data_IF_930796856716
#
_entry.id   IF_930796856716
#
_cell.length_a   1.000
_cell.length_b   1.000
_cell.length_c   1.000
_cell.angle_alpha   90.00
_cell.angle_beta   90.00
_cell.angle_gamma   90.00
#
_symmetry.space_group_name_H-M   'P 1'
#
loop_
_entity.id
_entity.type
_entity.pdbx_description
1 polymer ?
#
# COMPACT_ATOMS: atom_id res chain seq x y z
N UNK A 1 16.46 -1.02 -22.09
CA UNK A 1 16.03 -2.62 -21.17
C UNK A 1 14.33 -2.85 -22.01
N UNK A 2 14.49 -4.38 -22.14
CA UNK A 2 12.87 -4.61 -22.19
C UNK A 2 12.59 -5.32 -20.43
N UNK A 3 11.61 -4.63 -20.02
CA UNK A 3 11.26 -5.18 -18.41
C UNK A 3 9.81 -5.72 -18.17
N UNK A 4 9.54 -6.58 -18.12
CA UNK A 4 8.08 -7.52 -18.00
C UNK A 4 7.91 -7.28 -16.49
N UNK A 5 6.63 -7.04 -16.08
CA UNK A 5 6.18 -7.05 -15.24
C UNK A 5 4.76 -8.08 -15.03
N UNK A 6 4.65 -8.78 -14.02
CA UNK A 6 3.28 -9.45 -13.41
C UNK A 6 2.48 -8.27 -13.04
N UNK A 7 1.25 -7.97 -14.19
CA UNK A 7 0.28 -6.91 -13.71
C UNK A 7 -0.94 -7.58 -13.49
N UNK A 8 -1.32 -8.69 -13.02
CA UNK A 8 -2.40 -8.95 -12.58
C UNK A 8 -3.29 -8.25 -11.84
N UNK A 9 -2.31 -7.73 -10.34
CA UNK A 9 -2.91 -7.08 -9.60
C UNK A 9 -3.35 -5.60 -9.77
N UNK A 10 -2.13 -4.85 -10.89
CA UNK A 10 -2.78 -3.54 -11.42
C UNK A 10 -4.11 -3.44 -12.41
N UNK A 11 -4.26 -4.41 -12.77
CA UNK A 11 -5.60 -4.48 -13.53
C UNK A 11 -6.84 -4.98 -13.01
N UNK A 12 -6.55 -5.94 -11.67
CA UNK A 12 -8.18 -6.44 -11.26
C UNK A 12 -7.96 -6.14 -9.75
N UNK A 13 -7.23 -5.66 -9.28
CA UNK A 13 -7.10 -5.08 -7.92
C UNK A 13 -6.89 -3.72 -7.45
N UNK A 14 -8.59 -3.28 -6.79
CA UNK A 14 -8.14 -1.52 -6.09
C UNK A 14 -7.65 -1.50 -4.53
N UNK A 15 -7.13 -2.47 -4.36
CA UNK A 15 -6.50 -2.35 -2.83
C UNK A 15 -5.07 -2.15 -2.80
N UNK A 16 -4.03 -2.10 -2.06
CA UNK A 16 -2.64 -1.85 -1.81
C UNK A 16 -1.57 -2.30 -2.83
N UNK A 17 -1.94 -4.09 -2.87
CA UNK A 17 -1.06 -4.30 -4.23
C UNK A 17 -1.21 -3.90 -5.36
N UNK A 18 -2.76 -3.70 -5.73
CA UNK A 18 -3.26 -3.11 -7.25
C UNK A 18 -2.53 -1.29 -6.94
N UNK A 19 -2.46 -0.84 -6.46
CA UNK A 19 -1.87 0.28 -6.23
C UNK A 19 -0.51 0.46 -6.07
N UNK A 20 0.28 -0.62 -5.37
CA UNK A 20 1.69 -0.78 -5.41
C UNK A 20 1.86 -0.67 -7.11
N UNK A 21 0.83 -1.76 -7.77
CA UNK A 21 1.48 -2.00 -9.06
C UNK A 21 1.33 -0.95 -9.75
N UNK A 22 0.40 -0.28 -9.89
CA UNK A 22 0.13 0.56 -11.16
C UNK A 22 1.28 2.12 -10.66
N UNK A 23 1.56 2.04 -9.49
CA UNK A 23 2.16 3.56 -9.00
C UNK A 23 3.81 3.49 -9.65
N UNK A 24 4.11 1.80 -9.65
CA UNK A 24 5.28 1.57 -10.18
C UNK A 24 5.54 1.84 -11.43
N UNK A 25 4.59 1.00 -12.14
CA UNK A 25 4.60 1.13 -13.47
C UNK A 25 4.16 2.52 -14.15
N UNK A 26 3.66 3.33 -13.32
CA UNK A 26 3.23 4.73 -13.79
C UNK A 26 5.32 5.42 -13.27
N UNK A 27 5.61 5.25 -12.29
CA UNK A 27 6.52 6.14 -11.87
C UNK A 27 7.87 6.04 -12.58
N UNK A 28 8.06 4.72 -13.20
CA UNK A 28 8.85 3.74 -13.97
C UNK A 28 8.86 4.89 -14.90
N UNK A 29 8.01 4.45 -15.73
CA UNK A 29 7.56 4.71 -17.31
C UNK A 29 7.69 6.20 -17.55
N UNK A 30 7.11 7.35 -16.39
CA UNK A 30 7.39 8.67 -16.17
C UNK A 30 8.87 8.90 -16.35
N UNK A 31 9.66 8.54 -15.57
CA UNK A 31 11.25 8.97 -15.17
C UNK A 31 12.19 8.44 -15.50
N UNK A 32 11.81 7.03 -16.53
CA UNK A 32 12.68 5.97 -17.38
C UNK A 32 11.80 5.73 -18.68
N UNK A 33 11.60 6.96 -19.54
CA UNK A 33 10.59 6.37 -20.82
C UNK A 33 11.07 5.97 -22.02
N UNK A 34 12.93 5.94 -22.52
CA UNK A 34 13.87 5.21 -22.71
C UNK A 34 13.36 3.59 -23.05
N UNK A 35 13.06 3.22 -21.68
CA UNK A 35 13.00 1.85 -21.77
C UNK A 35 11.31 1.41 -21.73
N UNK A 36 11.52 -0.05 -22.02
CA UNK A 36 10.37 -1.01 -22.33
C UNK A 36 9.73 -1.54 -21.54
N UNK A 37 8.58 -1.14 -21.02
CA UNK A 37 7.86 -2.10 -19.69
C UNK A 37 6.48 -2.94 -20.64
N UNK A 38 6.74 -4.27 -20.37
CA UNK A 38 6.01 -5.21 -21.30
C UNK A 38 5.20 -5.59 -19.69
N UNK A 39 3.89 -5.43 -19.31
CA UNK A 39 2.29 -5.58 -18.46
C UNK A 39 1.89 -6.83 -19.06
N UNK A 40 2.45 -7.90 -18.45
CA UNK A 40 1.53 -9.49 -18.57
C UNK A 40 0.71 -9.41 -17.39
N UNK A 41 -0.87 -9.24 -17.89
CA UNK A 41 -1.96 -9.96 -17.26
C UNK A 41 -2.73 -10.64 -18.01
N UNK A 42 -3.40 -11.91 -16.99
CA UNK A 42 -3.94 -12.97 -17.82
C UNK A 42 -5.48 -12.38 -18.02
N UNK A 43 -6.01 -11.39 -17.70
CA UNK A 43 -7.12 -10.51 -18.53
C UNK A 43 -7.21 -9.31 -18.56
N UNK A 44 -7.25 -8.48 -19.57
CA UNK A 44 -7.38 -6.99 -19.57
C UNK A 44 -8.94 -6.86 -19.37
N UNK A 45 -9.08 -5.86 -18.37
CA UNK A 45 -9.79 -5.38 -17.77
C UNK A 45 -10.18 -3.38 -17.72
N UNK A 46 -11.40 -3.36 -18.03
CA UNK A 46 -11.99 -1.83 -18.49
C UNK A 46 -11.40 -0.84 -16.79
N UNK A 47 -10.25 -1.06 -16.17
CA UNK A 47 -10.65 -0.42 -14.88
C UNK A 47 -10.01 1.28 -14.95
N UNK A 48 -10.74 2.25 -14.90
CA UNK A 48 -10.08 3.58 -15.20
C UNK A 48 -8.79 3.71 -14.71
N UNK A 49 -8.53 3.00 -13.46
CA UNK A 49 -7.09 3.20 -12.52
C UNK A 49 -5.75 2.84 -13.50
N UNK A 50 -6.10 2.25 -14.86
CA UNK A 50 -5.09 2.25 -16.12
C UNK A 50 -5.36 3.36 -17.03
N UNK A 51 -6.15 3.72 -17.12
CA UNK A 51 -6.15 4.93 -18.19
C UNK A 51 -4.60 5.51 -18.45
N UNK A 52 -4.04 5.74 -17.53
CA UNK A 52 -2.54 6.17 -18.20
C UNK A 52 -1.68 5.09 -18.93
N UNK A 53 -1.98 3.84 -18.66
CA UNK A 53 -1.44 3.10 -20.11
C UNK A 53 -1.46 3.28 -21.24
N UNK A 54 -2.95 3.30 -21.69
CA UNK A 54 -3.10 4.13 -22.68
C UNK A 54 -2.21 5.45 -23.75
N UNK A 55 -1.75 6.22 -22.63
CA UNK A 55 -1.06 7.54 -22.80
C UNK A 55 -0.20 7.51 -23.25
N UNK A 56 0.91 6.23 -22.82
CA UNK A 56 2.25 6.10 -22.85
C UNK A 56 3.14 5.37 -24.06
N UNK A 57 3.91 5.43 -25.24
CA UNK A 57 4.32 4.92 -25.82
C UNK A 57 5.49 3.47 -25.66
N UNK A 58 5.67 3.80 -24.29
CA UNK A 58 6.62 2.75 -23.35
C UNK A 58 6.10 1.53 -22.92
N UNK A 59 4.93 1.44 -22.76
CA UNK A 59 3.90 0.70 -22.10
C UNK A 59 3.01 -0.71 -23.32
N UNK A 60 3.30 -1.82 -22.70
CA UNK A 60 3.02 -2.39 -23.96
C UNK A 60 2.27 -3.54 -23.35
N UNK A 61 1.07 -3.75 -23.19
CA UNK A 61 -0.39 -4.61 -22.63
C UNK A 61 -0.04 -6.10 -23.46
N UNK A 62 0.16 -7.44 -22.83
CA UNK A 62 0.45 -8.65 -23.22
C UNK A 62 -0.44 -9.77 -22.42
N UNK A 63 -1.59 -10.16 -22.74
CA UNK A 63 -2.67 -11.16 -22.57
C UNK A 63 -2.07 -12.65 -23.17
N UNK A 64 -2.44 -13.91 -22.70
CA UNK A 64 -2.16 -15.12 -23.32
C UNK A 64 -2.77 -14.97 -24.50
N UNK A 65 -2.00 -15.52 -25.57
CA UNK A 65 -2.08 -16.03 -26.44
C UNK A 65 -3.38 -16.69 -27.83
N UNK A 66 -2.75 -18.19 -26.94
CA UNK A 66 -3.32 -19.96 -27.17
C UNK A 66 -4.44 -19.59 -26.75
N UNK A 67 -5.44 -20.79 -27.12
CA UNK A 67 -6.56 -20.54 -26.75
C UNK A 67 -6.61 -21.49 -25.34
N UNK A 68 -5.45 -22.90 -25.12
CA UNK A 68 -5.78 -23.11 -23.82
C UNK A 68 -4.96 -22.19 -22.53
N UNK A 69 -4.35 -21.12 -22.95
CA UNK A 69 -3.57 -20.22 -22.22
C UNK A 69 -4.72 -18.77 -21.96
N UNK A 70 -5.61 -18.80 -22.39
CA UNK A 70 -6.94 -18.14 -22.47
C UNK A 70 -8.03 -18.71 -21.09
N UNK A 71 -7.65 -20.33 -21.30
CA UNK A 71 -8.90 -21.16 -20.86
C UNK A 71 -7.99 -21.54 -19.10
N UNK A 72 -6.79 -21.69 -19.21
CA UNK A 72 -5.94 -22.10 -18.05
C UNK A 72 -4.91 -20.85 -17.37
N UNK A 73 -6.03 -19.97 -17.56
CA UNK A 73 -5.41 -18.32 -16.94
C UNK A 73 -4.39 -18.23 -15.87
N UNK A 74 -4.81 -19.23 -14.77
CA UNK A 74 -3.67 -19.34 -13.63
C UNK A 74 -2.12 -20.00 -13.92
N UNK A 75 -2.79 -20.90 -15.01
CA UNK A 75 -1.56 -22.28 -15.21
C UNK A 75 -0.21 -21.22 -16.06
N UNK A 76 -1.26 -20.39 -17.09
CA UNK A 76 -0.22 -19.52 -17.86
C UNK A 76 0.40 -18.56 -17.09
N UNK A 77 -0.05 -18.26 -16.00
CA UNK A 77 1.10 -16.98 -15.12
C UNK A 77 2.13 -17.30 -14.38
N UNK A 78 1.06 -18.78 -14.19
CA UNK A 78 2.27 -19.44 -12.64
C UNK A 78 3.85 -20.06 -13.90
N UNK A 79 3.59 -20.51 -15.12
CA UNK A 79 4.33 -21.28 -15.79
C UNK A 79 4.44 -20.93 -17.30
N UNK A 80 3.57 -21.02 -17.60
CA UNK A 80 3.52 -20.70 -19.64
C UNK A 80 3.68 -19.79 -20.10
N UNK A 81 3.79 -18.34 -19.12
CA UNK A 81 3.86 -17.14 -19.38
C UNK A 81 5.60 -16.93 -19.78
N UNK A 82 6.72 -17.82 -19.41
CA UNK A 82 8.21 -17.67 -19.39
C UNK A 82 8.12 -18.03 -21.06
N UNK A 83 7.64 -18.35 -21.91
CA UNK A 83 7.53 -18.57 -23.41
C UNK A 83 7.39 -17.14 -23.69
N UNK A 84 6.30 -16.37 -23.55
CA UNK A 84 6.01 -15.23 -23.91
C UNK A 84 6.91 -14.40 -23.41
N UNK A 85 7.58 -14.24 -21.74
CA UNK A 85 8.90 -13.41 -21.94
C UNK A 85 9.82 -13.86 -22.82
N UNK A 86 10.28 -14.90 -23.38
CA UNK A 86 11.31 -15.30 -23.67
C UNK A 86 11.37 -14.44 -25.40
N UNK A 87 9.52 -15.06 -26.29
CA UNK A 87 9.22 -13.97 -27.20
C UNK A 87 9.77 -12.55 -27.44
N UNK A 88 9.34 -11.86 -26.31
CA UNK A 88 9.43 -10.38 -26.06
C UNK A 88 10.54 -10.39 -26.00
N UNK A 89 11.62 -10.79 -26.23
CA UNK A 89 13.13 -10.67 -25.26
C UNK A 89 13.15 -9.60 -24.03
N UNK A 90 12.57 -10.24 -22.97
CA UNK A 90 12.51 -9.52 -21.74
C UNK A 90 13.78 -10.24 -21.02
N UNK A 91 14.53 -8.80 -20.47
CA UNK A 91 15.92 -8.77 -19.96
C UNK A 91 15.79 -9.12 -18.26
N UNK A 92 14.47 -8.40 -17.79
CA UNK A 92 13.99 -8.30 -16.74
C UNK A 92 12.85 -8.53 -16.11
N UNK A 93 12.50 -9.62 -15.78
CA UNK A 93 11.16 -9.88 -15.07
C UNK A 93 10.69 -9.83 -13.66
N UNK A 94 9.74 -8.60 -13.49
CA UNK A 94 9.12 -8.42 -11.53
C UNK A 94 8.51 -8.79 -11.76
N UNK A 95 8.09 -9.57 -10.72
CA UNK A 95 7.29 -9.78 -10.06
C UNK A 95 6.38 -9.11 -9.20
N UNK A 96 5.50 -8.34 -9.26
CA UNK A 96 4.93 -7.13 -8.30
C UNK A 96 4.39 -7.42 -7.47
N UNK A 97 3.94 -8.57 -7.02
CA UNK A 97 2.79 -9.23 -6.06
C UNK A 97 3.35 -10.51 -5.46
N UNK A 98 4.43 -10.81 -4.36
CA UNK A 98 4.87 -11.47 -3.60
C UNK A 98 5.23 -13.35 -4.60
N UNK A 99 4.78 -13.03 -5.75
CA UNK A 99 5.33 -13.90 -7.22
C UNK A 99 5.91 -14.10 -7.73
N UNK A 100 6.74 -15.45 -8.85
CA UNK A 100 7.30 -14.92 -10.38
C UNK A 100 7.19 -16.28 -10.85
N UNK A 101 6.50 -16.55 -12.22
CA UNK A 101 6.32 -17.59 -12.95
C UNK A 101 7.61 -19.16 -12.20
N UNK A 102 7.18 -20.40 -12.65
CA UNK A 102 7.88 -21.48 -12.40
C UNK A 102 8.67 -21.78 -14.08
N UNK A 103 9.99 -21.80 -13.57
CA UNK A 103 11.06 -22.34 -14.63
C UNK A 103 11.26 -21.36 -15.59
N UNK A 104 11.11 -19.63 -14.96
CA UNK A 104 11.74 -18.77 -15.23
C UNK A 104 13.05 -18.92 -14.96
N UNK A 105 13.65 -19.47 -13.91
CA UNK A 105 15.33 -19.53 -13.25
C UNK A 105 16.01 -20.73 -14.37
N UNK A 106 15.23 -21.24 -15.26
CA UNK A 106 16.29 -21.87 -16.32
C UNK A 106 16.36 -21.12 -17.59
N UNK A 107 15.83 -19.80 -17.28
CA UNK A 107 16.13 -18.86 -18.85
C UNK A 107 17.40 -17.99 -18.44
N UNK A 108 18.21 -16.83 -19.19
CA UNK A 108 18.65 -16.38 -19.19
C UNK A 108 17.91 -14.84 -18.60
N UNK A 109 16.66 -14.68 -18.15
CA UNK A 109 15.77 -13.76 -18.02
C UNK A 109 16.36 -13.13 -16.58
N UNK A 110 16.76 -12.06 -16.20
CA UNK A 110 16.78 -11.64 -14.42
C UNK A 110 15.76 -11.43 -14.02
N UNK A 111 15.64 -11.93 -12.40
CA UNK A 111 14.29 -11.81 -12.12
C UNK A 111 14.66 -11.30 -10.95
N UNK A 112 12.89 -10.33 -10.15
CA UNK A 112 13.04 -9.65 -8.93
C UNK A 112 11.72 -10.30 -9.06
N UNK A 113 11.72 -10.26 -7.37
CA UNK A 113 10.16 -10.50 -6.60
C UNK A 113 10.16 -8.91 -5.54
N UNK A 114 8.96 -8.79 -5.66
CA UNK A 114 8.42 -7.74 -4.55
C UNK A 114 7.88 -8.60 -3.62
N UNK A 115 8.20 -8.40 -2.05
CA UNK A 115 7.72 -9.32 -0.83
C UNK A 115 6.81 -7.90 -0.06
N UNK A 116 5.62 -7.95 -0.06
CA UNK A 116 5.10 -6.73 0.51
C UNK A 116 4.85 -6.91 2.20
N UNK A 117 4.49 -8.35 2.75
CA UNK A 117 4.81 -8.92 4.26
C UNK A 117 4.69 -10.04 4.06
N UNK A 118 4.96 -10.54 5.15
CA UNK A 118 4.58 -11.90 5.67
C UNK A 118 3.81 -11.91 6.70
N UNK A 119 2.65 -11.19 6.88
CA UNK A 119 1.42 -11.18 7.90
C UNK A 119 1.06 -12.48 8.11
N UNK A 120 0.67 -13.29 7.02
CA UNK A 120 0.67 -14.41 7.65
C UNK A 120 1.03 -16.12 8.35
N UNK A 121 2.37 -15.67 8.20
CA UNK A 121 3.19 -16.22 9.60
C UNK A 121 3.59 -15.36 10.65
N UNK A 122 3.62 -14.35 11.07
CA UNK A 122 3.77 -13.45 12.05
C UNK A 122 2.79 -13.54 13.18
N UNK A 123 1.44 -13.74 12.33
CA UNK A 123 -0.16 -13.28 12.87
C UNK A 123 -1.12 -14.60 12.11
N UNK A 124 -0.93 -15.33 12.66
CA UNK A 124 -1.45 -17.04 11.69
C UNK A 124 -3.11 -16.93 11.56
N UNK A 125 -3.54 -16.67 12.79
CA UNK A 125 -4.68 -16.23 13.43
C UNK A 125 -5.89 -15.70 12.53
N UNK A 126 -5.10 -14.45 11.51
CA UNK A 126 -5.81 -14.07 11.04
C UNK A 126 -6.29 -14.54 9.46
N UNK A 127 -5.40 -15.81 9.12
CA UNK A 127 -5.61 -16.40 8.11
C UNK A 127 -5.63 -18.31 8.03
N UNK A 128 -6.84 -18.60 7.37
CA UNK A 128 -7.26 -20.06 7.13
C UNK A 128 -5.79 -20.87 7.07
N UNK A 129 -5.61 -22.12 7.24
CA UNK A 129 -4.32 -22.94 7.13
C UNK A 129 -4.11 -23.13 6.37
N UNK A 130 -5.48 -23.71 4.65
CA UNK A 130 -5.05 -23.99 3.55
C UNK A 130 -4.10 -22.55 2.86
N UNK A 131 -4.79 -21.39 2.79
CA UNK A 131 -4.11 -20.28 2.47
C UNK A 131 -2.77 -20.24 2.99
N UNK A 132 -2.03 -20.14 4.46
CA UNK A 132 -1.37 -20.11 4.90
C UNK A 132 -0.09 -20.45 3.92
N UNK A 133 -0.48 -22.06 4.32
CA UNK A 133 0.37 -23.10 3.09
C UNK A 133 0.65 -22.93 1.95
N UNK A 134 -0.48 -22.24 1.14
CA UNK A 134 -0.09 -22.40 -0.12
C UNK A 134 0.72 -20.76 -0.49
N UNK A 135 0.37 -19.81 0.93
CA UNK A 135 1.27 -18.67 0.50
C UNK A 135 2.43 -18.57 1.04
N UNK A 136 2.82 -19.85 1.76
CA UNK A 136 3.98 -19.93 2.28
C UNK A 136 4.95 -20.44 1.25
N UNK A 137 4.72 -21.61 0.67
CA UNK A 137 5.38 -21.97 -0.49
C UNK A 137 5.40 -21.32 -1.72
N UNK A 138 4.63 -20.80 -2.16
CA UNK A 138 4.60 -19.91 -3.07
C UNK A 138 5.86 -18.58 -3.20
N UNK A 139 5.68 -17.92 -1.62
CA UNK A 139 6.32 -16.87 -1.46
C UNK A 139 7.77 -17.34 -1.56
N UNK A 140 8.29 -18.40 -0.59
CA UNK A 140 9.25 -19.03 -0.23
C UNK A 140 10.22 -19.38 -1.59
N UNK A 141 9.59 -20.05 -2.16
CA UNK A 141 10.15 -20.60 -3.66
C UNK A 141 10.15 -19.19 -4.64
N UNK A 142 8.97 -18.53 -4.54
CA UNK A 142 9.50 -17.23 -5.07
C UNK A 142 11.03 -16.36 -5.12
N UNK A 143 11.34 -16.20 -3.27
CA UNK A 143 12.39 -15.85 -3.09
C UNK A 143 13.83 -16.72 -3.11
N UNK A 144 13.60 -18.00 -3.22
CA UNK A 144 14.23 -18.68 -3.32
C UNK A 144 14.99 -18.82 -5.15
N UNK A 145 14.23 -18.22 -5.65
CA UNK A 145 14.24 -18.63 -7.43
C UNK A 145 14.98 -17.32 -8.13
N UNK A 146 14.37 -16.21 -7.39
CA UNK A 146 14.44 -15.02 -7.63
C UNK A 146 16.03 -14.72 -7.34
N UNK A 147 16.58 -13.82 -8.34
CA UNK A 147 18.07 -13.13 -8.26
C UNK A 147 17.74 -11.98 -7.63
N UNK A 148 16.61 -11.05 -7.39
CA UNK A 148 16.29 -10.18 -6.43
C UNK A 148 15.49 -10.18 -5.98
N UNK A 149 15.53 -9.81 -4.39
CA UNK A 149 13.97 -9.61 -3.82
C UNK A 149 14.17 -8.05 -3.55
N UNK A 150 12.67 -7.34 -3.47
CA UNK A 150 12.43 -6.45 -3.06
C UNK A 150 11.55 -6.02 -1.78
N UNK A 151 12.17 -5.84 -0.61
CA UNK A 151 11.29 -5.77 0.55
C UNK A 151 10.66 -4.08 0.61
N UNK A 152 9.56 -3.97 1.13
CA UNK A 152 8.86 -3.13 0.86
C UNK A 152 9.17 -2.25 2.02
N UNK A 153 9.71 -2.67 2.78
CA UNK A 153 10.22 -1.97 4.43
C UNK A 153 11.63 -2.69 4.46
N UNK A 154 12.37 -2.40 5.96
CA UNK A 154 13.43 -3.01 6.67
C UNK A 154 12.71 -3.76 7.62
N UNK A 155 11.43 -3.68 7.99
CA UNK A 155 10.38 -5.17 8.59
C UNK A 155 10.30 -5.98 7.94
N UNK A 156 9.83 -5.65 6.19
CA UNK A 156 9.55 -6.86 5.38
C UNK A 156 10.95 -7.80 5.14
N UNK A 157 12.03 -7.02 4.94
CA UNK A 157 13.64 -7.70 5.10
C UNK A 157 13.57 -8.83 5.96
N UNK A 158 13.53 -8.22 7.17
CA UNK A 158 14.11 -8.87 8.45
C UNK A 158 12.99 -9.98 8.59
N UNK A 159 11.65 -10.05 7.95
CA UNK A 159 10.40 -11.07 8.10
C UNK A 159 11.22 -12.16 6.87
N UNK A 160 11.35 -11.66 5.88
CA UNK A 160 12.17 -12.71 4.62
C UNK A 160 13.26 -13.43 5.18
N UNK A 161 14.33 -13.00 6.34
CA UNK A 161 15.57 -13.46 6.25
C UNK A 161 15.11 -14.58 7.67
N UNK A 162 14.43 -13.88 8.51
CA UNK A 162 13.79 -14.73 9.50
C UNK A 162 13.21 -16.41 9.60
N UNK A 163 11.99 -16.11 8.39
CA UNK A 163 10.91 -17.21 7.94
C UNK A 163 11.66 -17.81 6.83
N UNK A 164 12.29 -17.11 5.81
CA UNK A 164 12.65 -17.94 4.95
C UNK A 164 13.87 -18.35 5.04
N UNK A 165 15.12 -17.95 5.83
CA UNK A 165 15.98 -18.05 5.40
C UNK A 165 16.74 -17.52 4.06
N UNK A 166 16.70 -16.68 4.00
CA UNK A 166 16.82 -16.16 2.76
C UNK A 166 18.46 -15.23 3.03
N UNK A 167 19.37 -14.87 2.29
CA UNK A 167 20.71 -14.11 2.21
C UNK A 167 20.51 -12.84 2.21
N UNK A 168 20.86 -11.69 3.24
CA UNK A 168 20.92 -10.96 3.31
C UNK A 168 20.85 -9.84 1.79
N UNK A 169 22.45 -10.34 1.51
CA UNK A 169 22.92 -9.68 0.07
C UNK A 169 21.99 -9.86 -0.76
N UNK A 170 20.91 -10.70 -1.06
CA UNK A 170 20.01 -11.49 -1.97
C UNK A 170 18.61 -10.31 -1.66
N UNK A 171 18.09 -9.58 -0.78
CA UNK A 171 16.96 -8.41 -0.28
C UNK A 171 17.53 -7.13 -0.52
N UNK A 172 17.22 -6.00 -1.45
CA UNK A 172 17.09 -4.77 -1.57
C UNK A 172 15.86 -4.49 -1.15
N UNK A 173 16.01 -3.21 -0.01
CA UNK A 173 14.86 -2.21 0.78
C UNK A 173 14.33 -1.48 -0.10
N UNK A 174 13.41 -1.45 -0.89
CA UNK A 174 13.01 -0.34 -1.68
C UNK A 174 11.60 0.32 -1.50
N UNK A 175 11.39 1.57 -0.53
CA UNK A 175 10.34 1.62 -0.02
C UNK A 175 9.51 1.92 -1.03
N UNK A 176 7.72 1.83 -0.57
CA UNK A 176 6.67 2.60 -1.48
C UNK A 176 6.76 3.70 -1.57
N UNK A 177 6.52 4.63 -2.83
CA UNK A 177 5.64 5.93 -2.74
C UNK A 177 4.20 6.16 -2.58
N UNK A 178 3.06 7.00 -2.78
CA UNK A 178 2.05 6.69 -2.33
C UNK A 178 1.79 7.70 -4.02
N UNK A 179 0.72 7.76 -4.19
CA UNK A 179 -0.14 8.81 -5.51
C UNK A 179 -0.04 9.98 -5.55
N UNK A 180 0.80 10.52 -6.92
CA UNK A 180 0.98 11.98 -6.55
C UNK A 180 -0.13 12.49 -6.05
N UNK A 181 -1.49 12.26 -6.46
CA UNK A 181 -2.99 13.00 -6.13
C UNK A 181 -2.81 13.67 -4.82
N UNK A 182 -1.92 13.06 -3.61
CA UNK A 182 -1.45 13.42 -2.43
C UNK A 182 -0.57 14.20 -2.28
N UNK A 183 0.20 14.35 -2.78
CA UNK A 183 1.38 15.33 -2.99
C UNK A 183 1.06 16.76 -3.19
N UNK A 184 -0.09 16.88 -3.78
CA UNK A 184 -0.55 18.45 -4.24
C UNK A 184 -1.40 18.86 -3.35
N UNK A 185 -1.16 20.06 -3.03
CA UNK A 185 -1.92 20.84 -2.45
C UNK A 185 -2.94 21.11 -3.15
N UNK A 186 -4.56 21.03 -2.52
CA UNK A 186 -6.13 21.25 -3.09
C UNK A 186 -6.15 22.63 -2.56
N UNK A 187 -7.19 23.24 -3.80
CA UNK A 187 -7.86 24.88 -3.61
C UNK A 187 -9.13 24.53 -2.08
N UNK A 188 -9.20 25.79 -1.82
CA UNK A 188 -10.33 25.68 -0.73
C UNK A 188 -11.43 25.68 -1.80
N UNK A 189 -11.53 25.80 -2.71
CA UNK A 189 -12.85 25.77 -3.40
C UNK A 189 -13.34 24.22 -3.02
N UNK A 190 -12.17 23.25 -3.89
CA UNK A 190 -12.19 21.93 -4.25
C UNK A 190 -12.70 21.06 -2.37
N UNK A 191 -11.45 21.26 -2.14
CA UNK A 191 -12.00 21.10 -0.29
C UNK A 191 -13.63 21.22 0.22
N UNK A 192 -13.87 22.38 0.15
CA UNK A 192 -15.08 22.99 0.39
C UNK A 192 -16.11 22.30 0.14
N UNK A 193 -16.45 21.98 -1.55
CA UNK A 193 -17.51 20.80 -2.35
C UNK A 193 -17.02 19.70 -1.94
N UNK A 194 -16.14 19.15 -1.55
CA UNK A 194 -15.83 18.06 -0.76
C UNK A 194 -16.30 17.58 0.55
N UNK A 195 -15.93 18.34 1.61
CA UNK A 195 -16.50 18.10 2.56
C UNK A 195 -18.37 18.33 2.54
N UNK A 196 -18.65 19.33 1.56
CA UNK A 196 -20.17 19.42 1.59
C UNK A 196 -20.87 18.11 0.82
N UNK A 197 -20.26 17.51 -0.13
CA UNK A 197 -20.65 16.38 -1.00
C UNK A 197 -20.82 15.10 -0.17
N UNK A 198 -20.06 15.13 1.10
CA UNK A 198 -20.09 13.84 2.03
C UNK A 198 -20.28 14.07 3.25
N UNK A 199 -20.77 15.87 3.65
CA UNK A 199 -21.31 15.96 4.51
C UNK A 199 -20.58 15.77 6.37
N UNK A 200 -19.07 16.14 5.62
CA UNK A 200 -18.09 15.76 6.54
C UNK A 200 -18.50 16.53 7.77
N UNK A 201 -18.12 16.41 9.20
CA UNK A 201 -18.18 16.98 10.23
C UNK A 201 -17.09 18.25 10.24
N UNK A 202 -16.70 19.42 10.41
CA UNK A 202 -15.50 20.20 11.11
C UNK A 202 -14.95 19.60 11.89
N UNK A 203 -13.78 19.86 11.67
CA UNK A 203 -12.60 19.41 12.99
C UNK A 203 -12.58 18.02 13.12
N UNK A 204 -12.13 16.82 12.23
CA UNK A 204 -12.36 15.17 12.31
C UNK A 204 -11.41 14.73 12.62
N UNK A 205 -10.95 13.70 13.04
CA UNK A 205 -9.94 12.87 13.11
C UNK A 205 -10.65 11.78 12.06
N UNK A 206 -9.13 11.38 11.27
CA UNK A 206 -9.56 10.36 10.46
C UNK A 206 -8.64 8.78 10.43
N UNK A 207 -9.42 7.80 10.34
CA UNK A 207 -9.16 6.91 9.74
C UNK A 207 -8.92 6.50 8.40
N UNK A 208 -7.76 5.64 7.43
CA UNK A 208 -7.73 5.09 6.14
C UNK A 208 -7.62 3.51 6.49
N UNK A 209 -8.01 2.85 5.98
CA UNK A 209 -7.90 1.14 5.30
C UNK A 209 -9.00 0.56 5.34
N UNK A 210 -8.71 -0.70 4.97
CA UNK A 210 -9.77 -2.00 4.81
C UNK A 210 -10.34 -2.31 6.66
N UNK A 211 -11.23 -2.36 7.02
CA UNK A 211 -12.04 -2.26 8.04
C UNK A 211 -11.68 -3.84 8.78
N UNK A 212 -10.81 -4.23 9.11
CA UNK A 212 -10.33 -5.48 9.34
C UNK A 212 -9.89 -5.29 10.78
N UNK A 213 -9.51 -6.49 12.11
CA UNK A 213 -9.12 -6.47 13.02
C UNK A 213 -8.14 -5.84 13.21
N UNK A 214 -6.94 -6.74 12.24
CA UNK A 214 -5.57 -6.16 12.42
C UNK A 214 -5.42 -4.03 12.05
N UNK A 215 -6.33 -4.16 11.53
CA UNK A 215 -6.61 -2.32 11.21
C UNK A 215 -6.86 -1.80 12.43
N UNK A 216 -7.35 -2.39 13.55
CA UNK A 216 -7.91 -1.85 14.61
C UNK A 216 -8.54 -1.06 15.01
N UNK A 217 -9.68 -0.66 14.11
CA UNK A 217 -10.40 0.38 14.34
C UNK A 217 -11.41 0.30 15.37
N UNK A 218 -11.59 -0.86 16.01
CA UNK A 218 -12.42 -0.98 17.59
C UNK A 218 -11.94 -0.24 18.77
N UNK A 219 -10.41 -0.20 18.79
CA UNK A 219 -9.83 0.48 19.92
C UNK A 219 -9.82 1.78 19.26
N UNK A 220 -9.54 2.73 18.34
CA UNK A 220 -9.51 3.55 18.08
C UNK A 220 -11.22 4.61 18.64
N UNK A 221 -12.22 3.81 18.08
CA UNK A 221 -13.63 3.42 18.37
C UNK A 221 -14.26 3.68 20.24
N UNK A 222 -13.42 2.91 20.59
CA UNK A 222 -13.28 3.28 22.05
C UNK A 222 -12.44 4.22 23.26
N UNK A 223 -11.94 4.96 22.13
CA UNK A 223 -10.67 6.44 22.47
C UNK A 223 -11.89 7.18 21.91
N UNK A 224 -12.37 7.26 21.51
CA UNK A 224 -13.39 7.97 20.89
C UNK A 224 -14.91 8.36 21.71
N UNK A 225 -15.28 7.13 21.73
CA UNK A 225 -16.41 7.10 22.66
C UNK A 225 -16.02 8.04 23.92
N UNK A 226 -15.05 7.87 24.65
CA UNK A 226 -14.48 8.88 25.79
C UNK A 226 -14.19 9.95 25.50
N UNK A 227 -14.08 10.12 24.06
CA UNK A 227 -13.60 11.54 24.06
C UNK A 227 -14.61 12.45 23.41
N UNK A 228 -15.79 12.88 24.44
CA UNK A 228 -17.01 13.53 23.51
C UNK A 228 -17.06 14.34 22.38
N UNK A 229 -15.86 15.59 22.11
CA UNK A 229 -15.80 16.38 21.62
C UNK A 229 -16.06 15.78 20.18
N UNK A 230 -14.94 14.62 20.46
CA UNK A 230 -14.44 14.33 18.96
C UNK A 230 -15.21 13.51 17.68
N UNK A 231 -15.01 14.05 16.59
CA UNK A 231 -15.58 13.32 15.52
C UNK A 231 -14.65 12.34 14.74
N UNK A 232 -15.09 11.29 13.90
CA UNK A 232 -14.29 10.19 13.58
C UNK A 232 -14.82 9.91 12.34
N UNK A 233 -14.16 10.20 10.46
CA UNK A 233 -14.19 10.16 10.07
C UNK A 233 -13.40 8.40 9.19
N UNK A 234 -14.20 7.36 9.05
CA UNK A 234 -13.39 6.20 9.09
C UNK A 234 -13.74 6.62 6.78
N UNK A 235 -12.47 5.69 5.87
CA UNK A 235 -12.87 5.40 4.85
C UNK A 235 -12.04 4.37 4.86
N UNK A 236 -13.07 3.31 4.56
CA UNK A 236 -12.55 1.61 4.05
C UNK A 236 -13.90 0.68 4.02
N UNK A 237 -13.69 0.03 3.15
CA UNK A 237 -14.49 -1.11 3.51
C UNK A 237 -14.24 -2.38 4.12
N UNK A 238 -15.09 -3.40 4.50
CA UNK A 238 -14.97 -4.68 5.29
C UNK A 238 -16.36 -5.21 5.61
N UNK A 239 -16.44 -5.92 6.40
CA UNK A 239 -17.31 -6.97 5.88
C UNK A 239 -17.88 -7.23 7.55
N UNK A 240 -17.63 -8.31 8.58
CA UNK A 240 -17.69 -8.68 9.80
C UNK A 240 -17.30 -7.99 10.87
N UNK A 241 -16.13 -7.46 10.87
CA UNK A 241 -15.37 -6.56 11.71
C UNK A 241 -16.02 -5.70 11.64
N UNK A 242 -16.08 -4.92 10.26
CA UNK A 242 -16.69 -3.08 9.85
C UNK A 242 -18.38 -3.55 10.86
N UNK A 243 -19.46 -4.50 10.86
CA UNK A 243 -20.74 -5.24 11.31
C UNK A 243 -20.46 -4.85 12.77
N UNK A 244 -19.50 -5.41 13.67
CA UNK A 244 -19.17 -5.45 14.50
C UNK A 244 -18.83 -3.94 15.20
N UNK A 245 -18.17 -3.44 14.55
CA UNK A 245 -17.45 -2.20 14.66
C UNK A 245 -19.00 -0.63 14.94
N UNK A 246 -19.75 -0.66 13.62
CA UNK A 246 -21.34 -0.47 14.07
C UNK A 246 -21.71 -0.57 14.83
N UNK A 247 -22.02 -1.83 15.54
CA UNK A 247 -23.03 -2.39 16.77
C UNK A 247 -22.44 -1.73 17.43
N UNK A 248 -21.30 -1.52 17.99
CA UNK A 248 -20.61 -1.12 19.19
C UNK A 248 -21.05 0.49 19.03
N UNK A 249 -21.00 1.15 18.41
CA UNK A 249 -21.06 2.46 17.94
C UNK A 249 -22.28 2.39 18.44
N UNK A 250 -23.56 1.99 18.02
CA UNK A 250 -25.14 1.63 18.31
C UNK A 250 -25.06 1.62 19.86
N UNK A 251 -24.50 0.61 20.35
CA UNK A 251 -24.60 0.11 21.57
C UNK A 251 -24.34 1.29 22.60
N UNK A 252 -23.59 1.79 22.11
CA UNK A 252 -22.66 3.27 23.22
C UNK A 252 -23.08 4.20 22.56
N UNK A 253 -24.45 4.32 21.92
CA UNK A 253 -25.10 5.87 21.52
C UNK A 253 -24.08 6.97 20.76
N UNK A 254 -23.13 6.95 20.41
CA UNK A 254 -22.42 7.75 20.11
C UNK A 254 -22.17 7.71 18.13
N UNK A 255 -23.08 7.22 17.33
CA UNK A 255 -23.12 7.41 15.77
C UNK A 255 -23.58 8.85 15.43
N UNK A 256 -23.64 9.84 15.67
CA UNK A 256 -23.73 11.01 15.01
C UNK A 256 -22.14 11.56 15.21
N UNK A 257 -20.99 10.91 15.86
CA UNK A 257 -19.79 11.52 15.93
C UNK A 257 -19.13 10.73 15.07
N UNK A 258 -19.46 9.63 14.22
CA UNK A 258 -18.81 8.57 13.25
C UNK A 258 -19.20 8.80 11.80
N UNK A 259 -18.71 9.16 10.85
CA UNK A 259 -18.99 8.86 9.33
C UNK A 259 -18.10 7.74 8.88
N UNK A 260 -18.68 6.73 8.27
CA UNK A 260 -18.27 6.04 7.34
C UNK A 260 -18.59 6.35 5.78
N UNK A 261 -17.42 6.27 5.15
CA UNK A 261 -17.23 5.95 3.69
C UNK A 261 -16.71 5.12 3.38
N UNK A 262 -17.18 5.11 1.74
CA UNK A 262 -16.94 3.85 0.91
C UNK A 262 -17.20 4.27 -0.27
N UNK A 263 -15.80 3.72 -1.86
CA UNK A 263 -16.00 4.35 -2.80
C UNK A 263 -15.44 5.55 -3.27
N UNK A 264 -14.63 6.63 -2.67
CA UNK A 264 -14.34 7.62 -2.50
C UNK A 264 -13.62 7.50 -3.51
N UNK A 265 -13.37 8.70 -4.24
CA UNK A 265 -12.17 9.06 -5.50
C UNK A 265 -11.35 9.65 -5.14
N UNK A 266 -9.74 9.26 -5.53
CA UNK A 266 -8.52 9.40 -5.31
C UNK A 266 -8.28 10.97 -4.70
N UNK A 267 -9.42 11.74 -5.91
CA UNK A 267 -9.12 12.90 -5.65
C UNK A 267 -10.19 14.02 -4.79
N UNK A 268 -11.31 13.22 -4.30
CA UNK A 268 -11.98 13.16 -2.98
C UNK A 268 -11.54 13.04 -1.53
N UNK A 269 -10.39 12.18 -1.95
CA UNK A 269 -9.47 11.39 -0.33
C UNK A 269 -8.94 12.34 -0.06
N UNK A 270 -8.08 12.59 -1.04
CA UNK A 270 -6.57 14.07 -1.58
C UNK A 270 -7.44 15.22 -0.48
N UNK A 271 -8.60 15.24 -0.66
CA UNK A 271 -9.14 16.54 -0.06
C UNK A 271 -9.45 16.58 1.32
N UNK A 272 -10.28 15.02 1.48
CA UNK A 272 -10.39 14.96 2.92
C UNK A 272 -9.11 14.55 4.01
N UNK A 273 -8.25 14.37 3.33
CA UNK A 273 -7.08 14.40 4.09
C UNK A 273 -6.41 15.36 4.85
N UNK A 274 -6.51 16.58 3.44
CA UNK A 274 -6.05 17.92 3.70
C UNK A 274 -7.31 18.89 4.58
N UNK A 275 -8.57 18.25 4.87
CA UNK A 275 -9.32 18.47 5.83
C UNK A 275 -9.01 18.18 6.94
N UNK A 276 -8.09 16.92 7.58
CA UNK A 276 -8.58 16.41 8.45
C UNK A 276 -8.07 16.81 9.58
N UNK A 277 -7.95 16.83 11.26
CA UNK A 277 -7.37 17.97 12.14
C UNK A 277 -6.09 16.89 12.35
N UNK A 278 -5.95 15.31 12.46
CA UNK A 278 -5.05 14.67 12.56
C UNK A 278 -5.48 13.25 11.71
N UNK A 279 -5.03 12.23 12.22
CA UNK A 279 -5.03 10.92 11.23
C UNK A 279 -4.41 10.06 12.50
N UNK A 280 -5.21 9.24 13.02
CA UNK A 280 -5.00 7.85 13.25
C UNK A 280 -5.00 6.52 13.11
N UNK A 281 -3.90 5.93 13.00
CA UNK A 281 -3.60 4.99 12.00
C UNK A 281 -3.39 3.48 13.11
N UNK A 282 -3.43 2.97 13.84
CA UNK A 282 -3.55 2.01 15.18
C UNK A 282 -3.69 0.63 14.81
N UNK A 283 -3.14 0.50 13.13
CA UNK A 283 -2.88 -1.06 12.81
C UNK A 283 -1.65 -1.41 13.62
N UNK A 284 -2.50 -3.40 13.67
CA UNK A 284 -1.17 -3.57 15.01
C UNK A 284 0.39 -3.85 13.84
N UNK A 285 -0.27 -4.54 12.44
CA UNK A 285 1.04 -4.69 11.65
C UNK A 285 0.67 -4.02 10.68
N UNK A 286 1.68 -3.79 9.69
CA UNK A 286 1.82 -3.56 7.97
C UNK A 286 2.93 -3.90 7.23
N UNK A 287 2.56 -4.23 5.91
CA UNK A 287 4.19 -4.57 5.43
C UNK A 287 4.80 -2.99 5.26
N UNK A 288 4.35 -1.73 4.99
CA UNK A 288 4.72 -0.76 4.91
C UNK A 288 3.99 0.40 5.91
N UNK A 289 2.71 0.69 5.36
CA UNK A 289 1.60 1.99 5.44
C UNK A 289 1.60 3.32 4.54
N UNK A 290 1.09 2.58 3.59
CA UNK A 290 0.95 4.32 2.56
C UNK A 290 -0.24 5.01 3.04
N UNK A 291 -1.05 4.69 4.02
CA UNK A 291 -1.87 5.98 4.73
C UNK A 291 -0.98 6.50 5.55
N UNK A 292 -0.18 6.32 6.08
CA UNK A 292 0.56 7.44 6.93
C UNK A 292 1.65 8.14 6.18
N UNK A 293 1.63 7.68 4.41
CA UNK A 293 2.38 8.47 3.82
C UNK A 293 1.87 9.31 2.89
N UNK A 294 0.45 8.83 2.98
CA UNK A 294 -0.60 9.90 2.19
C UNK A 294 -0.92 11.31 3.48
N UNK A 295 -0.81 10.71 4.81
CA UNK A 295 -1.34 12.01 5.29
C UNK A 295 -0.31 12.85 5.66
N UNK A 296 1.46 12.23 5.78
CA UNK A 296 2.62 13.15 5.79
C UNK A 296 2.87 14.13 4.15
N UNK A 297 2.30 13.77 3.31
CA UNK A 297 2.26 14.63 1.95
C UNK A 297 0.69 15.77 2.35
N UNK A 298 0.30 15.06 2.83
CA UNK A 298 -1.28 15.62 2.71
C UNK A 298 -0.66 17.24 4.27
N UNK A 299 0.38 17.06 5.15
CA UNK A 299 0.69 17.48 5.72
C UNK A 299 -0.69 17.33 6.34
N UNK A 300 -1.03 16.29 7.42
CA UNK A 300 -1.79 15.97 8.43
C UNK A 300 -0.94 15.04 9.74
N UNK A 301 -1.37 15.68 10.59
CA UNK A 301 -0.52 15.15 11.99
C UNK A 301 -0.57 13.73 12.12
N UNK A 302 0.15 12.81 12.37
CA UNK A 302 -0.04 11.14 12.24
C UNK A 302 0.02 10.76 13.75
N UNK A 303 -1.01 9.56 14.43
CA UNK A 303 -0.35 8.81 15.50
C UNK A 303 -0.87 7.65 14.69
N UNK A 304 0.04 6.78 15.08
CA UNK A 304 0.37 5.54 14.62
C UNK A 304 1.02 4.61 15.72
N UNK A 305 1.22 3.30 15.20
CA UNK A 305 1.79 2.01 16.38
C UNK A 305 2.98 2.43 16.30
N UNK A 306 3.81 1.65 17.37
CA UNK A 306 5.48 2.11 17.89
C UNK A 306 6.29 1.07 16.79
N UNK A 307 5.35 -0.38 17.01
CA UNK A 307 6.72 -1.35 16.29
C UNK A 307 5.98 -1.51 14.83
N UNK A 308 7.22 -2.48 14.45
CA UNK A 308 6.98 -2.58 12.78
C UNK A 308 7.53 -1.73 12.15
N UNK A 309 7.12 -2.08 10.48
CA UNK A 309 7.47 -0.72 10.04
C UNK A 309 7.24 0.75 10.02
N UNK A 310 6.07 1.40 10.91
CA UNK A 310 5.74 2.31 11.07
C UNK A 310 6.92 3.27 11.38
N UNK A 311 7.50 3.13 12.04
CA UNK A 311 8.70 4.44 12.43
C UNK A 311 9.67 4.90 11.00
N UNK A 312 9.56 3.71 9.97
CA UNK A 312 10.59 4.31 8.88
C UNK A 312 9.82 4.91 7.96
N UNK A 313 8.06 4.65 8.25
CA UNK A 313 7.20 5.49 7.17
C UNK A 313 6.96 6.86 7.98
N UNK A 314 6.73 7.07 9.12
CA UNK A 314 6.45 8.03 9.71
C UNK A 314 7.15 9.00 10.35
N UNK A 315 8.61 8.36 10.68
CA UNK A 315 10.05 8.78 11.28
C UNK A 315 9.87 9.51 12.42
N UNK A 316 10.43 10.71 12.56
CA UNK A 316 10.50 11.53 14.09
C UNK A 316 9.25 12.30 14.11
N UNK A 317 8.44 12.45 13.21
CA UNK A 317 7.29 13.44 12.95
C UNK A 317 6.11 12.45 13.23
N UNK A 318 6.26 11.76 13.45
CA UNK A 318 4.72 10.66 14.17
C UNK A 318 4.71 10.70 15.62
N UNK A 319 3.51 10.21 15.90
CA UNK A 319 3.18 10.46 17.52
C UNK A 319 2.93 8.58 17.53
N UNK A 320 4.02 7.96 18.19
CA UNK A 320 3.97 6.62 18.37
C UNK A 320 2.87 5.92 19.43
N UNK A 321 2.40 5.11 19.55
CA UNK A 321 1.30 4.61 20.64
C UNK A 321 1.42 2.83 20.67
N UNK A 322 1.19 2.41 21.56
CA UNK A 322 0.62 1.37 21.53
C UNK A 322 -0.62 1.09 20.93
N UNK A 323 -0.84 -0.02 19.84
CA UNK A 323 -2.06 0.29 19.26
C UNK A 323 -3.14 0.16 20.28
N UNK A 324 -3.40 -1.17 20.86
CA UNK A 324 -4.06 -1.46 21.74
C UNK A 324 -4.54 -0.74 23.41
N UNK A 325 -3.81 -0.02 23.30
CA UNK A 325 -4.16 0.80 25.11
C UNK A 325 -4.93 2.19 24.34
N UNK A 326 -6.09 2.29 24.93
CA UNK A 326 -6.89 3.49 24.79
C UNK A 326 -6.56 4.31 25.41
N UNK A 327 -5.71 4.58 26.57
CA UNK A 327 -5.34 5.60 27.38
C UNK A 327 -3.99 6.03 26.15
N UNK A 328 -2.91 5.69 26.31
CA UNK A 328 -2.08 6.29 25.51
C UNK A 328 -2.18 6.63 24.00
N UNK A 329 -3.61 6.04 23.04
CA UNK A 329 -4.39 6.83 22.05
C UNK A 329 -5.07 7.96 22.81
N UNK A 330 -5.61 8.34 23.59
CA UNK A 330 -6.30 9.35 24.09
C UNK A 330 -5.03 10.63 24.50
N UNK A 331 -3.90 9.90 25.09
CA UNK A 331 -3.06 11.08 24.98
C UNK A 331 -2.75 11.69 24.17
N UNK A 332 -2.42 11.00 23.23
CA UNK A 332 -1.63 11.47 21.97
C UNK A 332 -2.54 12.10 20.97
N UNK A 333 -3.83 12.08 21.32
CA UNK A 333 -4.63 12.60 20.43
C UNK A 333 -5.15 13.98 21.35
N UNK A 334 -4.75 14.24 22.78
CA UNK A 334 -5.47 15.36 23.44
C UNK A 334 -3.90 16.83 23.36
N UNK A 335 -2.68 15.82 23.48
CA UNK A 335 -1.56 16.50 22.87
C UNK A 335 -1.44 16.89 22.11
N UNK A 336 -1.49 16.62 21.07
CA UNK A 336 -1.73 16.99 19.66
C UNK A 336 -2.94 18.11 19.66
N UNK A 337 -3.84 18.01 19.77
CA UNK A 337 -5.03 19.26 19.54
C UNK A 337 -5.20 20.16 20.80
N UNK A 338 -4.20 20.01 21.82
CA UNK A 338 -4.06 20.81 22.95
C UNK A 338 -2.75 22.03 22.11
N UNK A 339 -2.02 21.82 21.49
CA UNK A 339 -0.82 22.51 21.26
C UNK A 339 -0.80 22.50 19.44
N UNK A 340 -0.84 23.78 18.89
CA UNK A 340 -0.61 24.60 18.00
C UNK A 340 0.99 24.11 17.47
N UNK A 341 1.79 24.31 18.68
CA UNK A 341 3.25 24.19 18.03
C UNK A 341 3.45 22.90 17.38
N UNK A 342 2.44 21.84 18.54
CA UNK A 342 3.07 20.08 17.88
C UNK A 342 2.45 20.14 16.52
N UNK A 343 1.11 20.67 16.50
CA UNK A 343 0.72 20.37 15.25
C UNK A 343 1.31 20.85 13.88
N UNK A 344 2.01 22.27 13.98
CA UNK A 344 2.67 22.63 13.14
C UNK A 344 3.67 22.05 13.14
N UNK A 345 4.52 21.44 13.45
CA UNK A 345 5.77 20.79 14.03
C UNK A 345 5.87 19.66 13.13
N UNK A 346 4.79 18.79 13.20
CA UNK A 346 4.33 17.16 12.58
C UNK A 346 4.16 17.63 11.50
N UNK A 347 3.15 18.72 11.13
CA UNK A 347 3.07 19.04 9.90
C UNK A 347 4.12 19.65 8.42
N UNK A 348 4.58 20.25 9.13
CA UNK A 348 5.92 20.54 8.33
C UNK A 348 7.19 19.66 8.40
N UNK A 349 7.34 19.03 9.21
CA UNK A 349 8.20 18.38 9.47
C UNK A 349 7.84 16.65 8.97
N UNK A 350 7.02 16.38 9.29
CA UNK A 350 6.02 15.26 8.17
C UNK A 350 6.40 15.39 6.74
N UNK A 351 6.10 16.54 6.95
CA UNK A 351 6.07 16.86 5.11
C UNK A 351 7.24 17.23 4.39
N UNK A 352 8.55 17.15 5.50
CA UNK A 352 9.62 17.33 4.77
C UNK A 352 10.39 15.43 5.23
N UNK A 353 10.07 15.14 5.84
CA UNK A 353 10.47 13.40 5.98
C UNK A 353 9.58 12.50 4.76
N UNK A 354 8.45 12.93 4.05
CA UNK A 354 8.15 12.30 3.36
C UNK A 354 8.86 12.22 1.72
N UNK A 355 9.66 13.48 1.58
CA UNK A 355 10.11 13.70 0.47
C UNK A 355 10.98 12.52 0.02
N UNK A 356 11.53 11.82 1.21
CA UNK A 356 12.50 10.86 0.95
C UNK A 356 11.64 9.42 0.03
N UNK A 357 10.52 9.48 0.04
CA UNK A 357 9.65 8.51 -0.80
C UNK A 357 8.85 9.50 -2.03
N UNK A 358 9.61 10.34 -2.72
CA UNK A 358 9.19 10.98 -3.59
C UNK A 358 9.25 10.06 -4.76
N UNK A 359 8.35 10.07 -5.89
CA UNK A 359 8.55 9.23 -6.99
C UNK A 359 9.92 9.10 -7.59
N UNK A 360 10.17 10.66 -7.74
CA UNK A 360 11.76 10.54 -8.23
C UNK A 360 12.53 9.26 -7.48
N UNK A 361 12.77 9.52 -6.53
CA UNK A 361 13.73 8.25 -5.66
C UNK A 361 13.37 7.19 -5.56
N UNK A 362 11.78 6.96 -5.37
CA UNK A 362 11.21 5.17 -5.70
C UNK A 362 11.75 4.85 -6.87
N UNK A 363 11.80 5.75 -8.24
CA UNK A 363 12.27 5.12 -9.40
C UNK A 363 13.34 4.93 -9.57
N UNK A 364 14.35 5.73 -9.36
CA UNK A 364 15.81 5.23 -9.02
C UNK A 364 16.32 4.59 -8.33
N UNK A 365 15.61 4.08 -7.00
CA UNK A 365 15.90 2.88 -6.20
C UNK A 365 15.73 1.44 -7.17
N UNK A 366 14.40 1.50 -7.88
CA UNK A 366 13.92 0.39 -8.83
C UNK A 366 14.81 0.38 -9.92
N UNK A 367 15.62 1.73 -10.08
CA UNK A 367 16.02 1.40 -11.75
C UNK A 367 17.36 0.86 -11.23
N UNK A 368 18.03 1.30 -10.18
CA UNK A 368 19.69 1.10 -9.48
C UNK A 368 19.58 -0.64 -9.47
N UNK A 369 17.98 -0.94 -8.96
CA UNK A 369 17.99 -2.50 -8.53
C UNK A 369 18.23 -3.02 -10.03
N UNK A 370 17.65 -2.54 -11.05
CA UNK A 370 17.15 -3.25 -12.57
C UNK A 370 18.85 -3.44 -13.32
N UNK A 371 19.38 -2.10 -13.11
CA UNK A 371 20.82 -1.97 -13.80
C UNK A 371 22.11 -2.52 -13.26
N UNK A 372 21.44 -2.90 -11.75
CA UNK A 372 22.78 -3.64 -11.16
C UNK A 372 22.71 -5.25 -11.68
N UNK A 373 22.06 -5.48 -12.05
CA UNK A 373 21.62 -7.14 -12.65
C UNK A 373 22.02 -7.37 -13.98
N UNK A 374 22.56 -6.63 -14.80
CA UNK A 374 22.63 -5.84 -16.45
C UNK A 374 23.92 -5.66 -16.46
#
# INVERSE_FOLDING_TARGET
>A
MNIGFDCKRAFSNNTGLGNYSRDTINLLSNHYPNEKYFLFTPKFSKNKRIEFIKKKGNLFIRTPISNTNKIFKSLWRSKNIVNDLLKENIQIYHGLSNEIPLGIEKTDIKTIVTIHDLIFIRYPKLFNKIDRYIYYYKFKSSCERANKIIAVSEQTKKDIIEYFSIPEEKIKVVYQGCNEIFQVKKSNVKINKTIKKYALPKDFILYVGSIEKRKNLKTLLKCIKDLEKEKLVVIGNGNSYKKECKSYILENKFKKRVTFLNDISLEDMSCIYQSAKLMVYPSIFEGFGIPILEALFSKVPVITSKDGCFKEVGGNTSRYINPLSIEEMKEAILEIENSKKIQKKMKEQGYIHAQKFSDKKISDNLMQVYTSMI
#
